data_IF_205353129157
#
_entry.id   IF_205353129157
#
_cell.length_a   1.000
_cell.length_b   1.000
_cell.length_c   1.000
_cell.angle_alpha   90.00
_cell.angle_beta   90.00
_cell.angle_gamma   90.00
#
_symmetry.space_group_name_H-M   'P 1'
#
loop_
_entity.id
_entity.type
_entity.pdbx_description
1 polymer ?
#
# COMPACT_ATOMS: atom_id res chain seq x y z
N UNK A 1 21.61 -3.36 -19.79
CA UNK A 1 21.91 -3.83 -18.42
C UNK A 1 20.82 -4.65 -18.10
N UNK A 2 21.39 -6.48 -16.95
CA UNK A 2 20.08 -7.08 -16.84
C UNK A 2 20.15 -6.91 -15.67
N UNK A 3 19.48 -7.37 -14.77
CA UNK A 3 19.16 -8.33 -13.22
C UNK A 3 18.65 -9.65 -13.34
N UNK A 4 19.52 -10.07 -12.89
CA UNK A 4 18.85 -11.60 -12.60
C UNK A 4 18.45 -12.02 -11.19
N UNK A 5 17.58 -12.69 -10.68
CA UNK A 5 17.07 -12.89 -9.52
C UNK A 5 17.22 -14.89 -9.29
N UNK A 6 17.65 -15.13 -8.98
CA UNK A 6 18.31 -17.17 -8.66
C UNK A 6 17.78 -17.65 -7.70
N UNK A 7 17.32 -17.04 -6.79
CA UNK A 7 16.57 -17.90 -5.59
C UNK A 7 15.39 -18.30 -5.29
N UNK A 8 14.38 -18.33 -6.47
CA UNK A 8 13.11 -19.10 -6.64
C UNK A 8 12.25 -18.38 -5.42
N UNK A 9 12.23 -16.78 -5.07
CA UNK A 9 11.81 -16.42 -3.96
C UNK A 9 11.59 -15.14 -4.44
N UNK A 10 10.51 -14.57 -4.15
CA UNK A 10 10.40 -13.20 -3.98
C UNK A 10 11.03 -12.46 -2.46
N UNK A 11 12.16 -11.88 -2.45
CA UNK A 11 12.84 -11.47 -1.47
C UNK A 11 13.31 -9.94 -1.29
N UNK A 12 14.35 -9.31 -0.91
CA UNK A 12 14.70 -8.34 -1.13
C UNK A 12 15.81 -8.07 -2.48
N UNK A 13 16.13 -9.37 -2.79
CA UNK A 13 16.75 -9.44 -4.38
C UNK A 13 16.00 -9.45 -5.24
N UNK A 14 14.45 -9.32 -5.35
CA UNK A 14 14.04 -9.72 -6.49
C UNK A 14 13.43 -8.11 -6.74
N UNK A 15 13.47 -7.29 -7.43
CA UNK A 15 12.83 -5.92 -7.86
C UNK A 15 11.12 -6.03 -7.79
N UNK A 16 10.19 -5.48 -6.83
CA UNK A 16 9.03 -5.17 -7.16
C UNK A 16 8.84 -4.46 -8.34
N UNK A 17 9.31 -3.29 -9.04
CA UNK A 17 9.05 -2.71 -9.81
C UNK A 17 10.84 -2.26 -10.63
N UNK A 18 10.96 -2.56 -11.92
CA UNK A 18 11.86 -2.53 -12.66
C UNK A 18 11.82 -1.30 -13.57
N UNK A 19 12.34 -0.05 -13.42
CA UNK A 19 12.00 1.35 -13.41
C UNK A 19 13.15 1.72 -14.65
N UNK A 20 12.94 2.37 -15.65
CA UNK A 20 13.35 3.37 -16.30
C UNK A 20 13.21 4.46 -16.40
N UNK A 21 13.44 5.94 -16.85
CA UNK A 21 13.07 6.42 -16.91
C UNK A 21 14.54 7.97 -17.75
N UNK A 22 14.07 8.82 -18.11
CA UNK A 22 15.22 10.12 -18.38
C UNK A 22 15.91 10.59 -17.05
N UNK A 23 16.91 10.63 -16.85
CA UNK A 23 17.38 10.95 -15.25
C UNK A 23 17.35 10.38 -14.10
N UNK A 24 17.19 10.78 -12.96
CA UNK A 24 16.72 10.39 -11.87
C UNK A 24 15.30 10.46 -11.70
N UNK A 25 14.79 9.21 -11.11
CA UNK A 25 13.28 9.25 -11.54
C UNK A 25 12.90 9.98 -9.75
N UNK A 26 11.66 11.29 -10.61
CA UNK A 26 11.01 11.70 -9.55
C UNK A 26 9.79 11.56 -9.04
N UNK A 27 9.22 11.67 -8.08
CA UNK A 27 7.76 11.39 -7.20
C UNK A 27 6.94 12.06 -8.02
N UNK A 28 6.97 13.38 -8.29
CA UNK A 28 5.70 14.23 -8.84
C UNK A 28 5.84 14.49 -10.21
N UNK A 29 7.12 14.43 -10.87
CA UNK A 29 7.38 15.23 -12.13
C UNK A 29 8.20 13.67 -12.87
N UNK A 30 8.61 13.62 -14.68
CA UNK A 30 9.17 13.38 -15.37
C UNK A 30 8.76 12.05 -15.77
N UNK A 31 9.35 10.97 -16.75
CA UNK A 31 8.83 10.09 -17.45
C UNK A 31 9.49 8.93 -16.97
N UNK A 32 8.61 8.41 -16.76
CA UNK A 32 8.74 6.79 -16.12
C UNK A 32 8.06 5.67 -17.07
N UNK A 33 8.92 4.35 -17.35
CA UNK A 33 8.52 3.32 -16.99
C UNK A 33 9.18 2.24 -16.27
N UNK A 34 8.08 0.87 -16.52
CA UNK A 34 8.02 -0.05 -15.52
C UNK A 34 7.87 -1.30 -15.84
N UNK A 35 8.76 -1.94 -15.52
CA UNK A 35 7.98 -3.82 -15.44
C UNK A 35 8.14 -4.13 -14.25
N UNK A 36 6.93 -5.36 -14.06
CA UNK A 36 7.51 -6.10 -13.17
C UNK A 36 6.71 -7.54 -13.57
N UNK A 37 7.13 -8.66 -13.09
CA UNK A 37 7.15 -10.09 -13.86
C UNK A 37 5.97 -10.63 -13.52
N UNK A 38 5.23 -11.29 -13.24
CA UNK A 38 4.29 -11.75 -12.29
C UNK A 38 4.50 -13.65 -11.85
N UNK A 39 5.74 -13.37 -11.54
CA UNK A 39 6.20 -15.12 -11.85
C UNK A 39 7.43 -14.97 -9.81
N UNK A 40 7.07 -16.16 -9.44
CA UNK A 40 7.29 -16.23 -8.09
C UNK A 40 9.36 -17.30 -8.16
N UNK A 41 9.29 -17.61 -9.65
CA UNK A 41 10.70 -18.30 -9.52
C UNK A 41 11.39 -17.61 -10.04
N UNK A 42 12.69 -17.60 -10.52
CA UNK A 42 13.75 -16.93 -11.22
C UNK A 42 13.47 -16.72 -12.02
N UNK A 43 13.88 -15.04 -11.98
CA UNK A 43 13.41 -13.98 -13.03
C UNK A 43 14.63 -13.56 -13.88
N UNK A 44 14.06 -12.67 -14.63
CA UNK A 44 15.54 -11.72 -15.32
C UNK A 44 15.00 -10.26 -15.94
N UNK A 45 15.42 -9.03 -15.29
CA UNK A 45 14.70 -8.00 -16.00
C UNK A 45 16.24 -7.61 -16.49
N UNK A 46 15.67 -6.41 -17.87
CA UNK A 46 16.54 -6.15 -19.01
C UNK A 46 15.83 -5.00 -19.52
N UNK A 47 17.20 -4.06 -19.38
CA UNK A 47 17.51 -2.53 -20.39
C UNK A 47 18.31 -2.65 -21.56
N UNK A 48 17.64 -2.82 -22.74
CA UNK A 48 18.59 -2.79 -23.76
C UNK A 48 18.90 -1.31 -23.98
N UNK A 49 19.82 -1.09 -24.33
CA UNK A 49 20.21 0.84 -25.03
C UNK A 49 21.11 0.21 -26.36
N UNK A 50 20.78 0.27 -27.22
CA UNK A 50 21.75 -0.39 -27.86
C UNK A 50 21.50 0.65 -29.44
N UNK A 51 22.67 1.43 -29.90
CA UNK A 51 22.35 2.07 -30.89
C UNK A 51 21.69 1.40 -32.33
N UNK A 52 21.31 0.30 -32.54
CA UNK A 52 20.77 -0.16 -33.59
C UNK A 52 19.18 -0.47 -33.73
N UNK A 53 18.65 -0.37 -32.11
CA UNK A 53 17.36 -0.49 -31.85
C UNK A 53 16.76 0.25 -30.95
N UNK A 54 15.23 0.72 -30.89
CA UNK A 54 14.98 1.48 -30.12
C UNK A 54 15.17 0.59 -28.69
N UNK A 55 15.46 1.70 -27.23
CA UNK A 55 15.61 1.07 -25.98
C UNK A 55 14.27 -0.01 -25.72
N UNK A 56 14.55 -1.25 -25.25
CA UNK A 56 13.93 -1.99 -25.31
C UNK A 56 13.66 -2.28 -23.17
N UNK A 57 12.81 -2.50 -22.50
CA UNK A 57 12.41 -2.71 -21.19
C UNK A 57 11.76 -4.09 -21.32
N UNK A 58 12.18 -4.72 -20.94
CA UNK A 58 10.88 -6.41 -20.40
C UNK A 58 11.91 -7.23 -18.86
N UNK A 59 11.10 -8.62 -19.03
CA UNK A 59 11.61 -9.39 -18.01
C UNK A 59 11.20 -10.78 -18.52
N UNK A 60 11.41 -11.69 -17.91
CA UNK A 60 11.35 -13.17 -18.02
C UNK A 60 11.56 -13.85 -16.80
N UNK A 61 10.85 -14.78 -16.95
CA UNK A 61 11.57 -16.11 -16.00
C UNK A 61 12.69 -16.28 -16.17
N UNK A 62 13.74 -16.99 -15.45
CA UNK A 62 14.99 -17.16 -15.32
C UNK A 62 15.08 -18.93 -15.80
N UNK A 63 14.92 -19.52 -16.50
CA UNK A 63 14.45 -21.47 -16.74
C UNK A 63 15.95 -21.49 -16.17
N UNK A 64 16.29 -22.76 -15.17
CA UNK A 64 17.62 -23.62 -15.05
C UNK A 64 17.49 -24.71 -16.35
N UNK A 65 18.71 -25.29 -16.59
CA UNK A 65 18.73 -26.36 -17.15
C UNK A 65 17.78 -27.67 -17.10
N UNK A 66 16.74 -27.73 -17.85
CA UNK A 66 15.62 -28.77 -17.71
C UNK A 66 14.93 -28.89 -17.19
N UNK A 67 14.51 -27.39 -16.29
CA UNK A 67 13.28 -27.07 -15.99
C UNK A 67 11.96 -27.21 -16.53
N UNK A 68 12.26 -27.19 -17.71
CA UNK A 68 11.06 -26.68 -19.12
C UNK A 68 11.79 -27.95 -20.13
N UNK A 69 10.85 -28.94 -20.13
CA UNK A 69 11.43 -29.88 -21.97
C UNK A 69 10.03 -29.51 -22.37
N UNK A 70 10.42 -29.59 -23.52
CA UNK A 70 8.36 -29.46 -24.55
C UNK A 70 9.13 -31.19 -25.37
N UNK A 71 7.89 -31.67 -25.52
CA UNK A 71 7.58 -32.61 -26.20
C UNK A 71 7.21 -32.40 -27.75
N UNK A 72 6.76 -32.76 -28.91
CA UNK A 72 7.18 -32.49 -29.88
C UNK A 72 5.71 -32.27 -30.08
N UNK A 73 5.06 -31.18 -30.38
CA UNK A 73 3.90 -29.97 -30.23
C UNK A 73 3.27 -29.97 -28.80
N UNK A 74 3.94 -29.54 -28.06
CA UNK A 74 3.63 -28.92 -26.97
C UNK A 74 4.02 -27.74 -26.63
N UNK A 75 3.63 -26.83 -26.22
CA UNK A 75 3.50 -25.56 -25.87
C UNK A 75 4.03 -24.65 -24.55
N UNK A 76 4.57 -23.96 -24.49
CA UNK A 76 5.04 -23.21 -23.55
C UNK A 76 4.24 -21.77 -23.41
N UNK A 77 3.65 -20.91 -21.90
CA UNK A 77 3.70 -19.92 -22.04
C UNK A 77 4.31 -18.89 -21.04
N UNK A 78 5.03 -18.30 -21.18
CA UNK A 78 6.01 -17.25 -20.05
C UNK A 78 5.06 -16.34 -19.11
N UNK A 79 5.67 -16.49 -17.90
CA UNK A 79 4.76 -15.89 -17.38
C UNK A 79 4.45 -14.41 -17.82
N UNK A 80 3.22 -13.64 -16.99
CA UNK A 80 2.91 -12.39 -17.33
C UNK A 80 3.81 -11.48 -16.38
N UNK A 81 3.74 -10.35 -17.93
CA UNK A 81 4.76 -9.46 -17.25
C UNK A 81 3.68 -8.48 -17.50
N UNK A 82 3.50 -7.18 -16.09
CA UNK A 82 3.12 -5.93 -16.46
C UNK A 82 3.94 -4.70 -16.88
N UNK A 83 3.50 -3.81 -17.76
CA UNK A 83 4.19 -2.82 -17.90
C UNK A 83 3.69 -1.35 -17.42
N UNK A 84 4.29 -0.37 -16.86
CA UNK A 84 3.53 0.71 -16.69
C UNK A 84 4.35 2.04 -17.17
N UNK A 85 3.32 3.13 -17.21
CA UNK A 85 4.05 4.24 -17.58
C UNK A 85 3.55 5.58 -17.46
N UNK A 86 4.34 6.48 -16.80
CA UNK A 86 3.49 7.44 -16.51
C UNK A 86 4.95 8.98 -16.68
N UNK A 87 3.66 10.18 -17.24
CA UNK A 87 4.63 11.27 -17.33
C UNK A 87 4.76 12.09 -16.09
N UNK A 88 4.52 11.99 -14.81
CA UNK A 88 4.09 12.27 -13.65
C UNK A 88 4.63 11.72 -12.82
N UNK A 89 5.87 10.97 -13.16
CA UNK A 89 6.70 10.51 -12.23
C UNK A 89 5.99 9.16 -11.41
N UNK A 90 6.32 8.71 -10.56
CA UNK A 90 6.62 7.42 -9.22
C UNK A 90 5.14 7.92 -9.01
N UNK A 91 4.91 9.09 -8.68
CA UNK A 91 3.77 9.09 -8.23
C UNK A 91 2.34 8.87 -8.96
N UNK A 92 2.85 9.53 -10.50
CA UNK A 92 1.53 8.84 -11.57
C UNK A 92 1.50 7.20 -11.47
N UNK A 93 2.37 6.59 -11.82
CA UNK A 93 2.62 5.43 -11.47
C UNK A 93 1.72 4.63 -10.63
N UNK A 94 2.19 5.26 -9.35
CA UNK A 94 1.96 4.52 -8.04
C UNK A 94 -0.20 4.53 -8.29
N UNK A 95 -0.57 5.70 -8.86
CA UNK A 95 -1.80 5.92 -8.79
C UNK A 95 -2.39 5.20 -10.12
N UNK A 96 -2.10 4.55 -11.21
CA UNK A 96 -2.29 3.60 -11.92
C UNK A 96 -2.63 2.18 -11.17
N UNK A 97 -1.22 2.13 -10.41
CA UNK A 97 -1.59 0.68 -9.41
C UNK A 97 -2.32 0.84 -8.87
N UNK A 98 -2.63 1.94 -7.98
CA UNK A 98 -4.27 2.17 -7.09
C UNK A 98 -5.43 2.36 -7.57
N UNK A 99 -5.37 2.76 -8.92
CA UNK A 99 -6.85 2.63 -9.66
C UNK A 99 -7.06 0.81 -9.96
N UNK A 100 -5.95 0.18 -10.58
CA UNK A 100 -6.04 -1.36 -10.87
C UNK A 100 -6.77 -2.12 -9.18
N UNK A 101 -5.91 -1.70 -8.31
CA UNK A 101 -6.27 -2.35 -6.85
C UNK A 101 -7.84 -2.00 -6.99
N UNK A 102 -8.52 -0.83 -6.69
CA UNK A 102 -9.61 -0.67 -6.59
C UNK A 102 -10.62 -1.03 -7.28
N UNK A 103 -10.26 -0.63 -8.84
CA UNK A 103 -11.71 -1.29 -9.91
C UNK A 103 -10.99 -2.95 -9.54
N UNK A 104 -10.17 -3.24 -9.29
CA UNK A 104 -9.98 -5.04 -9.23
C UNK A 104 -10.43 -5.70 -8.27
N UNK A 105 -9.99 -5.09 -7.12
CA UNK A 105 -9.85 -5.90 -6.14
C UNK A 105 -10.96 -5.71 -4.69
N UNK A 106 -10.88 -4.02 -4.68
CA UNK A 106 -11.88 -3.24 -4.11
C UNK A 106 -13.62 -3.73 -3.91
N UNK A 107 -14.27 -3.77 -3.02
CA UNK A 107 -15.51 -3.89 -2.74
C UNK A 107 -15.89 -3.64 -1.15
N UNK A 108 -17.09 -3.50 -0.68
CA UNK A 108 -17.62 -2.88 -0.02
C UNK A 108 -16.88 -2.86 1.40
N UNK A 109 -16.56 -4.59 1.36
CA UNK A 109 -16.37 -4.90 2.89
C UNK A 109 -14.77 -4.82 2.66
N UNK A 110 -13.98 -4.01 1.91
CA UNK A 110 -12.32 -4.02 1.76
C UNK A 110 -11.24 -4.49 0.52
N UNK A 111 -10.20 -4.41 0.85
CA UNK A 111 -9.78 -5.14 -0.31
C UNK A 111 -9.51 -6.18 -0.29
N UNK A 112 -10.09 -7.55 -1.39
CA UNK A 112 -8.97 -8.82 -1.78
C UNK A 112 -7.30 -9.01 -1.94
N UNK A 113 -7.05 -10.10 -1.22
CA UNK A 113 -5.57 -10.41 -1.90
C UNK A 113 -5.42 -10.11 -3.35
N UNK A 114 -6.32 -10.85 -3.87
CA UNK A 114 -5.70 -10.94 -5.55
C UNK A 114 -7.29 -11.21 -5.86
N UNK A 115 -7.75 -11.42 -7.52
CA UNK A 115 -8.67 -11.96 -8.22
C UNK A 115 -8.04 -11.85 -9.74
N UNK A 116 -8.51 -12.82 -10.59
CA UNK A 116 -9.14 -14.18 -10.14
C UNK A 116 -8.87 -14.86 -8.72
N UNK A 117 -9.82 -15.36 -7.81
CA UNK A 117 -9.35 -16.66 -6.98
C UNK A 117 -9.47 -17.70 -7.82
N UNK A 118 -8.21 -18.53 -7.21
CA UNK A 118 -7.98 -19.87 -7.72
C UNK A 118 -8.93 -20.65 -7.87
N UNK A 119 -9.61 -21.74 -8.93
CA UNK A 119 -10.26 -22.36 -8.63
C UNK A 119 -10.47 -23.91 -8.26
N UNK A 120 -8.65 -24.06 -8.74
CA UNK A 120 -8.41 -25.71 -8.49
C UNK A 120 -7.16 -25.10 -8.01
N UNK A 121 -6.55 -26.30 -7.27
CA UNK A 121 -5.22 -26.21 -6.81
C UNK A 121 -4.22 -26.34 -7.48
N UNK A 122 -2.71 -25.68 -7.36
CA UNK A 122 -1.94 -25.24 -8.37
C UNK A 122 -0.59 -26.09 -7.39
N UNK A 123 -0.25 -26.84 -7.22
CA UNK A 123 0.98 -27.56 -6.91
C UNK A 123 2.10 -27.06 -6.73
N UNK A 124 1.99 -25.56 -8.08
CA UNK A 124 3.29 -25.28 -7.91
C UNK A 124 3.74 -23.60 -6.94
N UNK A 125 1.97 -23.29 -6.67
CA UNK A 125 1.75 -22.23 -5.43
C UNK A 125 1.40 -22.71 -4.18
N UNK A 126 1.65 -24.25 -3.65
CA UNK A 126 1.09 -24.52 -2.48
C UNK A 126 -0.12 -23.85 -1.93
N UNK A 127 -0.12 -23.21 -0.73
CA UNK A 127 -1.18 -23.47 0.50
C UNK A 127 -2.41 -22.20 -0.19
N UNK A 128 -1.72 -20.82 -1.16
CA UNK A 128 -2.43 -20.13 -1.62
C UNK A 128 -3.64 -20.32 -2.30
N UNK A 129 -3.51 -21.99 -3.03
CA UNK A 129 -4.55 -22.32 -3.96
C UNK A 129 -5.65 -23.46 -3.39
N UNK A 130 -5.07 -23.69 -1.90
CA UNK A 130 -5.64 -24.42 -1.79
C UNK A 130 -7.06 -23.91 -1.11
N UNK A 131 -7.37 -22.89 -0.30
CA UNK A 131 -8.06 -22.04 -0.26
C UNK A 131 -9.57 -22.04 -0.94
N UNK A 132 -11.04 -22.72 -0.81
CA UNK A 132 -12.13 -22.40 -1.35
C UNK A 132 -11.84 -20.54 -1.79
N UNK A 133 -12.52 -20.10 -3.21
CA UNK A 133 -12.82 -18.74 -3.41
C UNK A 133 -12.79 -18.19 -2.28
N UNK A 134 -12.47 -16.62 -2.36
CA UNK A 134 -13.05 -15.41 -1.69
C UNK A 134 -12.38 -15.78 0.17
N UNK A 135 -11.86 -16.80 0.18
CA UNK A 135 -11.52 -16.97 1.92
C UNK A 135 -10.07 -16.91 1.57
N UNK A 136 -9.26 -16.30 3.16
CA UNK A 136 -7.61 -16.51 3.99
C UNK A 136 -6.91 -15.90 2.24
N UNK A 137 -6.22 -16.31 2.06
CA UNK A 137 -4.73 -15.82 1.48
C UNK A 137 -5.33 -15.78 -0.40
N UNK A 138 -6.41 -16.95 -0.37
CA UNK A 138 -7.22 -17.02 -2.00
C UNK A 138 -8.65 -15.82 -2.17
N UNK A 139 -8.30 -14.64 -2.47
CA UNK A 139 -8.81 -13.83 -2.74
C UNK A 139 -9.99 -13.20 -1.06
N UNK A 140 -9.53 -13.50 -0.47
CA UNK A 140 -10.11 -13.12 0.86
C UNK A 140 -9.86 -11.72 0.75
N UNK A 141 -10.54 -10.97 2.00
CA UNK A 141 -10.31 -9.62 2.42
C UNK A 141 -9.30 -9.62 3.82
N UNK A 142 -7.98 -9.47 3.83
CA UNK A 142 -6.71 -9.99 4.64
C UNK A 142 -6.57 -8.18 4.97
N UNK A 143 -7.32 -8.11 6.21
CA UNK A 143 -7.89 -7.07 6.77
C UNK A 143 -6.16 -5.89 7.23
N UNK A 144 -5.47 -6.70 7.48
CA UNK A 144 -3.94 -6.72 7.30
C UNK A 144 -3.36 -5.93 6.62
N UNK A 145 -3.60 -5.93 5.49
CA UNK A 145 -2.88 -5.32 4.55
C UNK A 145 -3.63 -4.38 3.71
N UNK A 146 -5.09 -4.24 4.27
CA UNK A 146 -5.61 -2.90 3.48
C UNK A 146 -4.71 -1.53 3.95
N UNK A 147 -4.54 -1.52 5.53
CA UNK A 147 -3.73 -0.18 5.73
C UNK A 147 -2.37 -0.61 4.81
N UNK A 148 -1.74 -0.87 4.11
CA UNK A 148 -0.80 -0.49 3.55
C UNK A 148 -1.15 0.19 1.96
N UNK A 149 -2.58 -0.07 1.48
CA UNK A 149 -3.31 0.63 0.62
C UNK A 149 -3.87 1.66 1.05
N UNK A 150 -4.36 1.97 1.96
CA UNK A 150 -4.47 3.91 2.61
C UNK A 150 -3.50 4.57 2.78
N UNK A 151 -2.47 4.06 2.89
CA UNK A 151 -1.25 4.56 3.58
C UNK A 151 -0.87 4.82 1.81
N UNK A 152 -0.68 4.24 1.36
CA UNK A 152 -0.55 4.65 -0.09
C UNK A 152 -1.09 5.67 -0.87
N UNK A 153 -2.64 5.46 -0.59
CA UNK A 153 -3.09 6.69 -0.99
C UNK A 153 -2.96 7.78 -0.28
N UNK A 154 -3.14 7.97 0.88
CA UNK A 154 -2.45 8.79 1.47
C UNK A 154 -1.23 9.91 0.59
N UNK A 155 -0.22 8.97 0.75
CA UNK A 155 1.41 9.21 0.07
C UNK A 155 0.93 9.93 -1.32
N UNK A 156 0.39 9.58 -1.90
CA UNK A 156 -0.24 10.34 -3.36
C UNK A 156 -1.04 11.24 -3.46
N UNK A 157 -1.97 12.03 -2.47
CA UNK A 157 -2.84 12.64 -1.88
C UNK A 157 -4.06 12.48 -2.31
N UNK A 158 -4.14 11.34 -2.51
CA UNK A 158 -5.86 10.84 -2.86
C UNK A 158 -6.45 10.78 -1.07
N UNK A 159 -6.82 11.44 -0.85
CA UNK A 159 -6.84 11.84 0.58
C UNK A 159 -8.57 10.38 0.98
N UNK A 160 -9.50 11.08 -0.11
CA UNK A 160 -10.75 10.40 -0.21
C UNK A 160 -10.84 8.84 -0.03
N UNK A 161 -9.44 8.19 -0.99
CA UNK A 161 -9.78 6.82 -1.17
C UNK A 161 -9.23 6.11 0.20
N UNK A 162 -7.61 6.63 0.78
CA UNK A 162 -7.68 6.99 2.04
C UNK A 162 -8.50 6.23 3.05
N UNK A 163 -9.15 7.41 3.17
CA UNK A 163 -10.18 6.89 4.56
C UNK A 163 -10.92 6.03 3.98
N UNK A 164 -11.03 6.22 2.63
CA UNK A 164 -12.32 4.77 2.21
C UNK A 164 -11.67 3.70 2.67
N UNK A 165 -10.66 3.38 2.46
CA UNK A 165 -9.69 1.83 2.80
C UNK A 165 -9.52 1.64 3.93
N UNK A 166 -9.52 2.65 4.84
CA UNK A 166 -9.46 2.71 6.52
C UNK A 166 -11.04 2.28 6.99
N UNK A 167 -12.13 2.66 6.72
CA UNK A 167 -13.64 2.94 6.92
C UNK A 167 -13.71 1.31 6.52
N UNK A 168 -13.77 0.67 5.53
CA UNK A 168 -14.06 -0.74 4.84
C UNK A 168 -14.23 -1.68 6.10
N UNK A 169 -12.69 -1.53 6.63
CA UNK A 169 -12.85 -2.30 7.39
C UNK A 169 -12.56 -2.23 9.10
N UNK A 170 -13.08 -1.13 9.62
CA UNK A 170 -12.77 -0.27 10.80
C UNK A 170 -14.01 -0.77 11.59
N UNK A 171 -13.88 -1.73 12.49
CA UNK A 171 -15.09 -1.79 13.37
C UNK A 171 -16.32 -0.74 13.79
N UNK A 172 -15.78 0.33 14.19
CA UNK A 172 -17.11 1.33 13.90
C UNK A 172 -18.09 1.50 13.04
N UNK A 173 -17.17 1.75 11.85
CA UNK A 173 -17.49 2.27 10.49
C UNK A 173 -18.62 0.75 10.11
N UNK A 174 -18.30 -0.31 10.76
CA UNK A 174 -19.05 -1.55 9.75
C UNK A 174 -19.69 -2.13 11.08
N UNK A 175 -19.89 -1.55 12.28
CA UNK A 175 -21.34 -2.43 13.36
C UNK A 175 -22.63 -2.31 12.44
N UNK A 176 -22.88 -1.22 12.11
CA UNK A 176 -24.23 -1.31 11.54
C UNK A 176 -24.64 -3.02 10.53
N UNK A 177 -23.19 -3.62 10.11
CA UNK A 177 -23.30 -4.82 9.68
C UNK A 177 -22.95 -6.09 10.36
N UNK A 178 -23.48 -5.49 11.74
CA UNK A 178 -22.86 -6.98 12.37
C UNK A 178 -23.21 -8.10 12.32
N UNK A 179 -24.77 -8.28 11.39
CA UNK A 179 -25.15 -9.51 11.35
C UNK A 179 -24.77 -10.09 10.23
N UNK A 180 -23.87 -9.82 9.87
CA UNK A 180 -23.13 -9.97 8.10
C UNK A 180 -21.21 -10.26 8.81
N UNK A 181 -21.02 -9.32 9.20
CA UNK A 181 -19.57 -9.40 9.70
C UNK A 181 -19.30 -10.26 10.69
N UNK A 182 -20.15 -10.64 11.56
CA UNK A 182 -20.21 -12.14 12.63
C UNK A 182 -19.13 -11.87 13.87
N UNK A 183 -18.27 -11.17 13.16
CA UNK A 183 -17.53 -10.72 14.81
C UNK A 183 -17.69 -9.63 15.60
N UNK A 184 -16.52 -9.54 16.11
CA UNK A 184 -17.23 -8.13 17.42
C UNK A 184 -16.84 -6.62 16.94
N UNK A 185 -17.89 -6.01 17.11
CA UNK A 185 -17.88 -4.56 16.38
C UNK A 185 -17.12 -3.93 16.96
N UNK A 186 -15.68 -3.90 17.63
CA UNK A 186 -15.07 -3.29 18.47
C UNK A 186 -13.79 -3.12 18.52
N UNK A 187 -13.56 -4.41 17.75
CA UNK A 187 -12.07 -5.17 17.04
C UNK A 187 -11.72 -5.52 16.10
N UNK A 188 -10.72 -5.62 15.65
CA UNK A 188 -10.52 -6.02 13.76
C UNK A 188 -10.10 -7.34 13.97
N UNK A 189 -10.82 -8.07 12.97
CA UNK A 189 -10.47 -9.36 12.38
C UNK A 189 -9.65 -9.17 11.53
N UNK A 190 -8.72 -10.40 11.68
CA UNK A 190 -7.58 -10.73 10.50
C UNK A 190 -8.09 -11.20 8.76
N UNK A 191 -9.42 -11.85 8.70
CA UNK A 191 -10.11 -12.30 7.18
C UNK A 191 -11.65 -11.59 7.54
N UNK A 192 -11.91 -10.80 6.41
CA UNK A 192 -13.49 -11.07 5.94
C UNK A 192 -13.62 -12.25 4.57
N UNK A 193 -14.67 -12.37 4.25
CA UNK A 193 -14.70 -13.30 3.28
C UNK A 193 -14.76 -12.35 2.23
N UNK A 194 -14.23 -12.13 0.58
CA UNK A 194 -13.79 -11.31 -0.23
C UNK A 194 -15.26 -11.89 -1.22
N UNK A 195 -15.08 -10.68 -2.48
CA UNK A 195 -16.77 -10.81 -3.10
C UNK A 195 -16.75 -12.42 -3.86
N UNK A 196 -15.92 -13.53 -3.85
CA UNK A 196 -15.77 -14.59 -4.18
C UNK A 196 -15.89 -15.66 -3.80
N UNK A 197 -16.44 -15.10 -2.40
CA UNK A 197 -17.29 -16.13 -1.14
C UNK A 197 -18.27 -16.60 -1.64
N UNK A 198 -19.19 -17.40 -1.21
CA UNK A 198 -20.58 -17.73 -0.81
C UNK A 198 -21.09 -16.75 0.30
N UNK A 199 -20.33 -16.13 1.31
CA UNK A 199 -20.23 -15.53 2.70
C UNK A 199 -19.56 -14.03 2.29
N UNK A 200 -19.98 -13.57 1.32
CA UNK A 200 -18.98 -12.23 1.05
C UNK A 200 -19.38 -11.39 2.89
N UNK A 201 -18.41 -10.73 3.58
CA UNK A 201 -18.50 -9.87 4.15
C UNK A 201 -18.10 -10.28 5.70
N UNK A 202 -18.80 -11.76 5.92
CA UNK A 202 -18.31 -12.41 7.26
C UNK A 202 -16.78 -12.59 7.72
N UNK A 203 -16.53 -11.82 8.78
CA UNK A 203 -15.25 -11.63 9.68
C UNK A 203 -14.78 -13.15 10.17
N UNK A 204 -13.55 -13.62 10.25
CA UNK A 204 -13.00 -14.29 10.74
C UNK A 204 -11.43 -14.45 11.62
N UNK A 205 -11.30 -14.77 12.31
CA UNK A 205 -10.09 -15.08 13.28
C UNK A 205 -10.22 -13.05 13.47
N UNK A 206 -10.84 -13.07 14.51
CA UNK A 206 -11.09 -11.81 15.34
C UNK A 206 -9.82 -11.46 16.64
N UNK A 207 -9.59 -10.54 17.10
CA UNK A 207 -8.59 -10.21 17.59
C UNK A 207 -7.42 -10.11 17.52
N UNK A 208 -6.49 -11.40 17.56
CA UNK A 208 -5.40 -12.17 17.38
C UNK A 208 -4.96 -11.62 15.70
N UNK A 209 -4.49 -10.18 15.50
CA UNK A 209 -4.10 -9.90 14.25
C UNK A 209 -3.14 -8.55 14.16
N UNK A 210 -2.20 -8.45 13.32
CA UNK A 210 -1.41 -7.28 13.04
C UNK A 210 -2.50 -6.32 12.34
N UNK A 211 -3.86 -6.50 12.05
CA UNK A 211 -4.30 -5.41 11.73
C UNK A 211 -4.35 -4.04 12.62
N UNK A 212 -4.31 -4.54 13.80
CA UNK A 212 -5.19 -3.93 14.47
C UNK A 212 -3.80 -2.69 15.12
N UNK A 213 -1.95 -3.22 14.71
CA UNK A 213 -0.73 -2.28 14.68
C UNK A 213 -1.11 -1.70 13.36
N UNK A 214 -1.18 -2.01 12.19
CA UNK A 214 -0.78 -1.36 11.25
C UNK A 214 -2.17 -0.51 10.79
N UNK A 215 -3.51 -1.08 11.69
CA UNK A 215 -4.38 0.26 10.96
C UNK A 215 -3.97 1.39 11.81
N UNK A 216 -3.67 1.05 13.62
CA UNK A 216 -3.68 2.25 14.31
C UNK A 216 -2.34 3.05 13.20
N UNK A 217 -0.87 2.52 12.76
CA UNK A 217 0.37 3.38 11.71
C UNK A 217 -1.13 4.31 11.36
N UNK A 218 -1.41 3.32 10.12
CA UNK A 218 -2.34 4.32 9.10
C UNK A 218 -3.07 5.42 9.90
N UNK A 219 -4.13 5.35 10.71
CA UNK A 219 -5.14 6.35 11.46
C UNK A 219 -4.26 7.53 12.16
N UNK A 220 -2.70 7.08 12.69
CA UNK A 220 -2.52 7.64 13.68
C UNK A 220 -1.39 8.72 12.75
N UNK A 221 -0.53 7.72 12.12
CA UNK A 221 0.37 8.50 11.31
C UNK A 221 0.65 9.13 9.92
N UNK A 222 -0.56 8.45 9.09
CA UNK A 222 -0.48 9.12 7.89
C UNK A 222 -2.17 9.74 7.77
N UNK A 223 -3.29 9.50 7.72
CA UNK A 223 -4.48 9.71 7.87
C UNK A 223 -4.50 11.11 8.89
N UNK A 224 -4.14 11.27 10.10
CA UNK A 224 -4.10 12.20 10.94
C UNK A 224 -2.69 13.03 11.00
N UNK A 225 -1.65 12.02 10.12
CA UNK A 225 -0.74 12.81 9.73
C UNK A 225 0.42 12.88 10.95
N UNK A 226 0.36 12.33 12.36
CA UNK A 226 1.42 12.70 13.12
C UNK A 226 2.17 11.74 13.20
N UNK A 227 3.68 11.69 12.46
CA UNK A 227 4.53 11.41 12.20
C UNK A 227 5.99 11.56 13.03
N UNK A 228 6.81 10.58 13.79
CA UNK A 228 7.61 10.23 14.44
C UNK A 228 8.84 10.44 13.47
N UNK A 229 9.73 11.26 13.58
CA UNK A 229 10.78 11.10 12.07
C UNK A 229 12.19 11.43 13.43
N UNK A 230 13.65 11.22 13.00
CA UNK A 230 14.76 11.32 14.20
C UNK A 230 14.73 12.70 14.24
N UNK A 231 14.55 13.71 13.38
CA UNK A 231 14.78 15.61 13.47
C UNK A 231 13.97 15.84 14.21
N UNK A 232 12.37 15.43 14.69
CA UNK A 232 11.34 15.96 14.97
C UNK A 232 9.97 15.37 14.43
N UNK A 233 9.05 16.22 14.48
CA UNK A 233 7.57 15.29 14.60
C UNK A 233 7.03 15.75 13.31
N UNK A 234 6.82 15.33 12.10
CA UNK A 234 6.38 15.76 10.94
C UNK A 234 4.72 15.54 11.29
N UNK A 235 4.32 16.57 10.53
CA UNK A 235 2.45 16.53 10.12
C UNK A 235 2.35 17.15 9.09
N UNK A 236 1.54 15.73 8.52
CA UNK A 236 0.88 15.70 7.15
C UNK A 236 -0.31 15.01 6.96
N UNK A 237 -1.67 16.10 7.26
CA UNK A 237 -2.79 14.84 7.76
C UNK A 237 -3.36 14.54 6.06
N UNK A 238 -3.64 13.58 5.93
CA UNK A 238 -4.42 13.12 4.61
C UNK A 238 -5.80 12.87 5.03
N UNK A 239 -6.70 13.42 5.37
CA UNK A 239 -7.96 12.92 5.37
C UNK A 239 -9.17 13.67 4.58
N UNK A 240 -10.26 12.93 3.99
CA UNK A 240 -11.53 13.63 3.33
C UNK A 240 -11.80 15.17 3.33
N UNK A 241 -12.15 15.84 2.31
CA UNK A 241 -12.57 17.29 2.71
C UNK A 241 -13.26 18.01 3.68
N UNK A 242 -14.38 17.22 4.58
CA UNK A 242 -14.94 17.21 5.46
C UNK A 242 -14.25 17.01 6.82
N UNK A 243 -13.15 16.95 7.07
CA UNK A 243 -12.66 17.07 7.89
C UNK A 243 -11.53 18.76 8.08
N UNK A 244 -12.18 19.81 8.85
CA UNK A 244 -11.72 20.99 8.43
C UNK A 244 -10.77 21.64 9.52
N UNK A 245 -10.99 20.41 10.31
CA UNK A 245 -10.06 20.72 12.20
C UNK A 245 -10.13 19.70 12.69
N UNK A 246 -8.75 19.61 13.24
CA UNK A 246 -8.53 18.93 14.22
C UNK A 246 -7.79 19.49 15.00
N UNK A 247 -7.85 18.77 16.58
CA UNK A 247 -7.03 18.31 17.82
C UNK A 247 -6.28 17.16 17.98
N UNK A 248 -5.23 17.04 18.31
CA UNK A 248 -4.14 16.17 18.57
C UNK A 248 -3.93 16.63 19.49
N UNK A 249 -3.55 15.44 20.75
CA UNK A 249 -2.62 15.71 21.97
C UNK A 249 -1.74 14.14 22.18
N UNK A 250 -0.18 15.00 21.89
CA UNK A 250 0.43 13.08 21.20
C UNK A 250 1.48 13.65 22.89
N UNK A 251 1.78 12.65 23.15
CA UNK A 251 3.57 12.99 24.08
C UNK A 251 3.89 12.15 23.01
N UNK A 252 4.98 12.93 23.09
CA UNK A 252 6.94 12.06 22.40
C UNK A 252 7.41 12.55 23.13
N UNK A 253 8.67 11.59 23.20
CA UNK A 253 10.01 12.56 24.04
C UNK A 253 9.73 12.96 25.70
N UNK A 254 8.70 12.50 26.07
CA UNK A 254 8.49 13.34 27.56
C UNK A 254 7.85 14.66 27.43
N UNK A 255 7.25 15.58 26.58
CA UNK A 255 6.92 15.58 25.95
C UNK A 255 5.31 16.15 25.01
N UNK A 256 4.66 17.00 25.88
CA UNK A 256 3.01 16.78 25.44
C UNK A 256 2.67 18.52 24.22
N UNK A 257 2.67 17.15 23.08
CA UNK A 257 2.16 18.17 21.89
C UNK A 257 1.10 18.44 21.73
N UNK A 258 0.39 19.65 22.31
CA UNK A 258 -0.69 20.04 20.97
C UNK A 258 -1.02 20.54 20.21
N UNK A 259 -1.34 19.98 19.38
CA UNK A 259 -1.99 20.24 17.90
C UNK A 259 -2.97 20.79 17.40
N UNK A 260 -3.51 21.78 16.57
CA UNK A 260 -4.77 22.33 16.41
C UNK A 260 -3.95 22.39 15.08
N UNK A 261 -4.71 21.38 13.80
CA UNK A 261 -4.77 22.10 12.82
C UNK A 261 -5.59 22.46 11.86
N UNK A 262 -5.77 22.94 10.77
CA UNK A 262 -7.03 23.98 9.99
C UNK A 262 -6.36 23.57 8.68
N UNK A 263 -7.58 23.16 8.06
CA UNK A 263 -8.47 22.76 6.66
C UNK A 263 -7.92 24.68 6.10
N UNK A 264 -7.15 25.41 5.27
CA UNK A 264 -6.74 26.43 4.18
C UNK A 264 -6.52 26.58 3.19
N UNK A 265 -6.19 25.22 3.15
CA UNK A 265 -5.04 25.20 1.51
C UNK A 265 -4.20 25.93 1.26
N UNK A 266 -3.48 26.54 2.59
CA UNK A 266 -2.33 27.26 2.53
C UNK A 266 -1.38 26.80 3.24
N UNK A 267 -0.29 25.55 3.25
CA UNK A 267 0.51 24.94 4.32
C UNK A 267 1.06 26.17 4.69
N UNK A 268 1.05 26.25 6.59
CA UNK A 268 1.99 26.67 7.10
C UNK A 268 1.95 25.79 8.91
N UNK A 269 2.91 26.37 9.23
CA UNK A 269 3.12 26.02 10.65
C UNK A 269 3.84 26.97 11.50
N UNK A 270 3.11 26.99 13.18
CA UNK A 270 3.81 27.46 13.62
C UNK A 270 3.86 26.91 15.25
N UNK A 271 4.97 26.82 16.19
CA UNK A 271 5.27 26.31 17.34
C UNK A 271 5.45 27.23 18.01
N UNK A 272 4.99 27.15 19.27
CA UNK A 272 4.66 28.11 20.27
C UNK A 272 4.78 29.54 19.84
N UNK A 273 3.66 29.74 18.86
CA UNK A 273 3.66 31.55 17.95
C UNK A 273 4.32 31.33 17.04
N UNK A 274 5.46 30.83 17.09
CA UNK A 274 6.90 30.95 16.10
C UNK A 274 6.64 30.42 14.81
N UNK A 275 6.99 31.40 13.45
CA UNK A 275 6.68 30.14 12.42
C UNK A 275 8.26 29.03 12.11
N UNK A 276 7.67 28.02 11.67
CA UNK A 276 8.74 27.24 11.62
C UNK A 276 8.58 26.72 9.62
N UNK A 277 9.47 26.50 9.13
CA UNK A 277 9.34 26.18 7.50
C UNK A 277 9.09 24.68 7.36
N UNK A 278 8.46 24.27 6.52
CA UNK A 278 8.34 23.01 6.49
C UNK A 278 7.16 21.92 7.10
N UNK A 279 6.69 21.23 7.41
CA UNK A 279 6.04 20.46 8.30
C UNK A 279 6.84 19.48 9.22
N UNK A 280 7.11 19.67 9.97
CA UNK A 280 8.06 19.36 10.72
C UNK A 280 8.29 20.34 12.22
N UNK A 281 7.80 19.85 13.14
CA UNK A 281 7.84 20.40 14.35
C UNK A 281 9.29 20.17 14.95
N UNK A 282 10.41 21.20 15.49
CA UNK A 282 11.80 20.17 15.18
C UNK A 282 11.69 19.80 17.25
N UNK A 283 12.74 19.53 17.83
CA UNK A 283 12.69 18.33 18.93
C UNK A 283 12.67 19.74 19.47
N UNK A 284 12.08 19.16 20.92
CA UNK A 284 11.63 20.17 21.90
C UNK A 284 12.87 20.40 22.71
N UNK A 285 13.32 21.58 23.36
CA UNK A 285 14.50 22.43 24.23
C UNK A 285 14.07 21.08 25.67
N UNK A 286 15.71 20.40 25.75
CA UNK A 286 15.43 19.83 27.27
C UNK A 286 14.29 20.63 28.35
N UNK A 287 13.40 20.32 29.15
CA UNK A 287 12.86 20.54 30.61
C UNK A 287 11.45 21.61 29.73
N UNK A 288 11.11 21.15 28.38
CA UNK A 288 10.13 21.91 27.55
C UNK A 288 9.25 20.68 28.23
N UNK A 289 7.70 20.87 28.87
CA UNK A 289 6.81 19.49 29.29
C UNK A 289 5.91 19.72 27.66
N UNK A 290 5.55 21.49 27.60
CA UNK A 290 4.49 21.07 26.43
C UNK A 290 4.87 21.91 25.22
N UNK A 291 4.38 21.72 24.35
CA UNK A 291 4.61 22.67 22.97
C UNK A 291 3.40 22.90 22.64
N UNK A 292 2.72 24.00 22.05
CA UNK A 292 1.46 23.99 21.14
C UNK A 292 2.14 24.52 19.45
N UNK A 293 1.59 23.55 18.88
CA UNK A 293 1.60 23.83 17.50
C UNK A 293 0.26 24.04 16.22
N UNK A 294 0.28 24.88 15.80
CA UNK A 294 -1.04 24.92 14.67
C UNK A 294 -0.41 24.70 13.56
N UNK A 295 -1.07 24.61 12.97
CA UNK A 295 -0.76 23.49 11.90
C UNK A 295 -1.57 24.08 10.62
N UNK A 296 -1.82 24.81 9.52
CA UNK A 296 -2.90 25.22 8.28
C UNK A 296 -2.54 24.15 6.98
N UNK A 297 -3.23 23.47 6.77
CA UNK A 297 -3.10 22.04 5.53
C UNK A 297 -4.05 22.40 4.62
#
# INVERSE_FOLDING_TARGET
MTRDCRHGKTSHESPWLFIASDGEPLFDSGEVWACHLAWSGNQTYRLDNLPQHEPLLGAGELLGPGEIQLLPGSDYATPQVCFSWSDRGLDGMAAQALRSTKDLLTCRCGTAILAPAYSTYRIELGEISSYPRGYKENGGIFCHNNPWISIANAKIGNDSEAFNVYTRTCPAYVEQYSEVHRTEPYVYCQMVAGPEAPTPGEGKNSWLTGTAAWTFVDVSQYLLGVQPTFDGLRLEPHLPAQFTELHIEREWRGVRYVIDARRTGKASLTVDGKPVSGTTVPIAASGTEEVHVSLNF
#
